data_IF_322682697973
#
_entry.id   IF_322682697973
#
_cell.length_a   1.000
_cell.length_b   1.000
_cell.length_c   1.000
_cell.angle_alpha   90.00
_cell.angle_beta   90.00
_cell.angle_gamma   90.00
#
_symmetry.space_group_name_H-M   'P 1'
#
loop_
_entity.id
_entity.type
_entity.pdbx_description
1 polymer ?
#
# COMPACT_ATOMS: atom_id res chain seq x y z
N UNK A 1 11.42 -7.59 1.79
CA UNK A 1 10.33 -7.91 1.46
C UNK A 1 10.00 -6.10 1.49
N UNK A 2 10.84 -5.22 0.69
CA UNK A 2 10.80 -3.81 1.32
C UNK A 2 9.35 -3.13 1.01
N UNK A 3 9.00 -2.07 1.33
CA UNK A 3 7.73 -1.29 1.31
C UNK A 3 7.19 -0.40 2.49
N UNK A 4 6.42 -1.92 3.18
CA UNK A 4 6.10 -1.29 4.55
C UNK A 4 6.66 -0.65 5.12
N UNK A 5 8.43 -1.04 5.37
CA UNK A 5 9.29 -0.24 6.21
C UNK A 5 10.72 -0.76 4.96
N UNK A 6 11.78 0.18 4.73
CA UNK A 6 12.69 -0.02 3.74
C UNK A 6 14.00 -0.96 3.68
N UNK A 7 13.59 -1.73 5.15
CA UNK A 7 14.12 -2.60 5.42
C UNK A 7 13.71 -4.39 6.10
N UNK A 8 12.35 -4.02 5.72
CA UNK A 8 11.16 -5.10 6.16
C UNK A 8 11.54 -6.78 5.58
N UNK A 9 11.56 -7.59 6.50
CA UNK A 9 12.14 -8.91 5.66
C UNK A 9 10.95 -9.93 6.25
N UNK A 10 10.63 -11.12 5.49
CA UNK A 10 10.15 -11.91 5.45
C UNK A 10 11.52 -13.27 5.78
N UNK A 11 10.39 -14.60 6.61
CA UNK A 11 11.47 -15.59 6.99
C UNK A 11 10.72 -16.60 6.28
N UNK A 12 11.45 -17.85 5.60
CA UNK A 12 10.51 -18.77 5.22
C UNK A 12 11.11 -20.04 6.23
N UNK A 13 10.02 -20.87 6.38
CA UNK A 13 10.55 -22.20 6.54
C UNK A 13 9.91 -23.25 5.37
N UNK A 14 11.11 -23.90 5.40
CA UNK A 14 10.84 -24.40 3.74
C UNK A 14 10.42 -25.68 3.97
N UNK A 15 10.52 -26.55 4.69
CA UNK A 15 10.26 -27.70 5.13
C UNK A 15 8.15 -27.98 5.65
N UNK A 16 8.16 -27.08 5.97
CA UNK A 16 6.85 -26.88 6.30
C UNK A 16 5.97 -25.60 5.18
N UNK A 17 7.17 -25.52 4.15
CA UNK A 17 6.40 -24.26 3.30
C UNK A 17 5.22 -23.56 3.76
N UNK A 18 6.30 -22.83 5.15
CA UNK A 18 5.56 -21.72 5.64
C UNK A 18 6.20 -19.90 5.72
N UNK A 19 5.67 -18.99 5.56
CA UNK A 19 6.26 -17.61 5.06
C UNK A 19 5.75 -17.06 6.59
N UNK A 20 6.95 -16.31 7.54
CA UNK A 20 6.96 -15.47 8.71
C UNK A 20 6.83 -14.26 7.65
N UNK A 21 5.48 -13.41 7.26
CA UNK A 21 5.20 -12.29 6.73
C UNK A 21 5.79 -10.90 7.45
N UNK A 22 5.40 -11.03 8.45
CA UNK A 22 5.28 -9.81 9.32
C UNK A 22 4.55 -8.89 9.28
N UNK A 23 5.11 -7.36 9.34
CA UNK A 23 3.99 -6.71 8.70
C UNK A 23 3.61 -6.41 7.46
N UNK A 24 4.37 -7.13 6.66
CA UNK A 24 4.14 -7.13 4.73
C UNK A 24 2.87 -7.55 4.57
N UNK A 25 2.22 -8.36 5.31
CA UNK A 25 0.76 -9.53 4.79
C UNK A 25 0.79 -9.36 6.36
N UNK A 26 -0.50 -8.90 6.66
CA UNK A 26 -1.02 -9.31 8.06
C UNK A 26 -2.66 -9.86 7.76
N UNK A 27 -2.66 -10.61 8.72
CA UNK A 27 -4.44 -11.40 8.56
C UNK A 27 -5.63 -11.08 9.31
N UNK A 28 -5.34 -9.86 9.62
CA UNK A 28 -6.42 -8.60 10.05
C UNK A 28 -6.88 -7.30 9.50
N UNK A 29 -6.00 -6.89 8.90
CA UNK A 29 -6.22 -5.47 8.41
C UNK A 29 -4.93 -5.58 6.89
N UNK A 30 -4.71 -4.14 5.74
CA UNK A 30 -3.90 -4.13 4.88
C UNK A 30 -2.48 -3.64 6.14
N UNK A 31 -1.24 -3.64 5.79
CA UNK A 31 -0.18 -2.69 6.09
C UNK A 31 0.33 -1.03 5.31
N UNK A 32 0.21 -0.78 6.67
CA UNK A 32 0.49 0.58 6.45
C UNK A 32 1.63 0.91 5.21
N UNK A 33 1.60 1.69 4.74
CA UNK A 33 2.75 2.22 3.66
C UNK A 33 2.85 3.66 3.88
N UNK A 34 4.02 4.07 4.27
CA UNK A 34 4.01 5.37 4.66
C UNK A 34 5.80 5.92 4.11
N UNK A 35 5.71 7.10 3.68
CA UNK A 35 6.79 7.40 2.69
C UNK A 35 7.82 8.27 4.10
N UNK A 36 8.85 8.33 4.32
CA UNK A 36 10.14 8.13 3.32
C UNK A 36 10.40 6.64 3.83
N UNK A 37 10.47 6.15 4.91
CA UNK A 37 10.59 4.93 5.25
C UNK A 37 9.50 3.28 4.70
N UNK A 38 8.94 3.67 4.15
CA UNK A 38 7.56 3.00 3.37
C UNK A 38 7.91 3.15 2.00
N UNK A 39 7.52 2.28 0.89
CA UNK A 39 7.51 2.76 -0.60
C UNK A 39 6.17 2.18 -1.21
N UNK A 40 5.14 2.49 -1.72
CA UNK A 40 4.60 1.40 -2.74
C UNK A 40 4.91 0.22 -3.69
N UNK A 41 5.69 1.20 -4.69
CA UNK A 41 6.42 0.72 -5.76
C UNK A 41 6.70 -0.47 -5.02
N UNK A 42 8.41 -0.70 -4.35
CA UNK A 42 9.09 -1.57 -3.61
C UNK A 42 7.38 -2.77 -2.75
N UNK A 43 6.43 -1.97 -1.91
CA UNK A 43 5.37 -2.53 -1.43
C UNK A 43 5.07 -3.81 -2.83
N UNK A 44 4.50 -3.10 -3.75
CA UNK A 44 3.43 -3.75 -4.91
C UNK A 44 4.52 -4.95 -5.53
N UNK A 45 5.87 -4.49 -5.34
CA UNK A 45 7.27 -5.14 -6.27
C UNK A 45 7.16 -6.77 -4.95
N UNK A 46 6.74 -6.42 -3.95
CA UNK A 46 7.56 -7.79 -3.22
C UNK A 46 6.07 -8.35 -2.79
N UNK A 47 4.89 -7.60 -2.45
CA UNK A 47 3.67 -8.63 -3.27
C UNK A 47 3.72 -9.32 -4.34
N UNK A 48 3.83 -9.01 -5.24
CA UNK A 48 4.50 -9.79 -6.64
C UNK A 48 5.30 -10.87 -6.11
N UNK A 49 6.49 -10.64 -6.18
CA UNK A 49 7.48 -11.66 -5.27
C UNK A 49 6.50 -12.94 -4.86
N UNK A 50 6.26 -12.75 -3.65
CA UNK A 50 5.06 -13.25 -3.01
C UNK A 50 3.68 -14.49 -3.49
N UNK A 51 3.31 -13.92 -4.79
CA UNK A 51 2.72 -14.60 -5.35
C UNK A 51 3.32 -15.62 -6.12
N UNK A 52 4.47 -15.49 -6.56
CA UNK A 52 5.19 -16.50 -7.05
C UNK A 52 6.05 -18.08 -6.48
N UNK A 53 5.71 -17.54 -5.19
CA UNK A 53 6.13 -18.61 -4.00
C UNK A 53 4.86 -19.57 -3.96
N UNK A 54 5.20 -20.76 -3.08
CA UNK A 54 4.53 -22.08 -3.02
C UNK A 54 4.16 -22.12 -2.03
N UNK A 55 4.60 -21.19 -0.54
CA UNK A 55 3.82 -21.34 0.72
C UNK A 55 2.52 -21.78 0.69
N UNK A 56 2.32 -22.78 1.71
CA UNK A 56 1.23 -23.12 2.06
C UNK A 56 0.36 -22.17 3.35
N UNK A 57 1.16 -21.62 4.33
CA UNK A 57 0.52 -20.98 5.38
C UNK A 57 1.70 -19.51 5.44
N UNK A 58 0.72 -18.49 5.74
CA UNK A 58 1.78 -17.26 6.17
C UNK A 58 1.51 -17.46 7.28
N UNK A 59 2.35 -17.00 8.61
CA UNK A 59 1.85 -16.36 10.23
C UNK A 59 2.87 -14.81 10.23
N UNK A 60 1.88 -13.83 9.78
CA UNK A 60 1.93 -12.83 10.31
C UNK A 60 2.16 -12.65 11.78
N UNK A 61 2.63 -11.03 12.09
CA UNK A 61 2.63 -10.36 13.39
C UNK A 61 1.47 -10.43 13.61
N UNK A 62 0.44 -9.81 13.08
CA UNK A 62 -0.72 -9.14 13.43
C UNK A 62 -2.25 -10.30 12.56
N UNK A 63 -2.77 -10.59 13.20
CA UNK A 63 -4.31 -11.26 13.02
C UNK A 63 -4.15 -13.19 13.07
N UNK A 64 -5.14 -13.72 12.54
CA UNK A 64 -4.63 -15.41 12.23
C UNK A 64 -3.64 -15.33 11.61
N UNK A 65 -3.45 -16.90 11.53
CA UNK A 65 -2.50 -17.32 10.14
C UNK A 65 -3.60 -17.50 9.02
N UNK A 66 -2.93 -17.45 7.72
CA UNK A 66 -3.49 -17.15 6.19
C UNK A 66 -3.13 -18.65 6.08
N UNK A 67 -4.07 -19.51 5.66
CA UNK A 67 -4.48 -20.67 4.87
C UNK A 67 -3.97 -21.06 3.53
N UNK A 68 -4.24 -19.71 2.95
CA UNK A 68 -4.76 -19.61 1.21
C UNK A 68 -4.06 -18.46 0.52
N UNK A 69 -2.74 -18.02 1.16
CA UNK A 69 -1.85 -17.15 0.71
C UNK A 69 -2.03 -16.69 -0.58
N UNK A 70 -2.19 -17.15 -1.50
CA UNK A 70 -2.33 -16.37 -3.00
C UNK A 70 -3.57 -15.82 -3.23
N UNK A 71 -4.85 -16.11 -3.02
CA UNK A 71 -5.76 -14.79 -3.41
C UNK A 71 -5.94 -13.80 -2.06
N UNK A 72 -5.50 -14.14 -0.68
CA UNK A 72 -5.27 -13.40 -0.25
C UNK A 72 -4.51 -12.09 -0.42
N UNK A 73 -2.80 -12.27 -0.83
CA UNK A 73 -1.76 -11.21 -1.22
C UNK A 73 -2.35 -10.80 -2.86
N UNK A 74 -3.08 -11.49 -3.18
CA UNK A 74 -4.26 -10.75 -4.36
C UNK A 74 -4.91 -9.95 -4.18
N UNK A 75 -5.83 -9.88 -2.89
CA UNK A 75 -6.43 -8.77 -2.36
C UNK A 75 -5.88 -8.05 -1.72
N UNK A 76 -4.61 -8.02 -1.34
CA UNK A 76 -3.61 -6.80 -1.18
C UNK A 76 -3.38 -5.66 -2.39
N UNK A 77 -2.87 -6.32 -3.14
CA UNK A 77 -2.46 -5.79 -4.47
C UNK A 77 -4.00 -5.40 -5.39
N UNK A 78 -5.29 -5.23 -5.27
CA UNK A 78 -6.12 -5.00 -5.86
C UNK A 78 -6.68 -3.75 -5.07
N UNK A 79 -6.77 -3.94 -3.45
CA UNK A 79 -6.92 -2.80 -2.74
C UNK A 79 -5.97 -2.11 -3.07
N UNK A 80 -4.43 -1.80 -3.31
CA UNK A 80 -3.96 -1.14 -3.87
C UNK A 80 -4.54 -0.27 -5.21
N UNK A 81 -4.30 -0.82 -6.10
CA UNK A 81 -4.67 -0.31 -7.54
C UNK A 81 -6.20 0.22 -7.14
N UNK A 82 -7.13 -0.36 -6.91
CA UNK A 82 -8.18 0.27 -5.97
C UNK A 82 -8.05 1.79 -5.80
N UNK A 83 -7.04 1.91 -4.56
CA UNK A 83 -6.93 3.22 -3.83
C UNK A 83 -6.21 4.44 -5.06
N UNK A 84 -5.48 4.15 -6.11
CA UNK A 84 -4.86 4.84 -7.00
C UNK A 84 -6.06 5.17 -8.09
N UNK A 85 -7.08 3.94 -8.48
CA UNK A 85 -8.19 4.09 -9.37
C UNK A 85 -9.08 5.40 -8.81
N UNK A 86 -8.90 5.61 -6.87
CA UNK A 86 -9.75 6.55 -6.34
C UNK A 86 -9.20 7.74 -6.61
N UNK A 87 -7.46 7.54 -6.70
CA UNK A 87 -7.37 9.03 -6.31
C UNK A 87 -7.21 9.87 -7.60
N UNK A 88 -6.86 9.13 -9.13
CA UNK A 88 -7.44 9.17 -10.41
C UNK A 88 -8.77 10.10 -10.39
N UNK A 89 -9.29 9.72 -10.10
CA UNK A 89 -11.07 10.08 -9.95
C UNK A 89 -11.11 11.48 -9.20
N UNK A 90 -10.92 11.17 -8.36
CA UNK A 90 -10.60 12.73 -7.26
C UNK A 90 -9.60 13.97 -8.10
N UNK A 91 -8.59 13.46 -8.71
CA UNK A 91 -8.17 14.34 -9.62
C UNK A 91 -8.83 14.90 -10.89
N UNK A 92 -9.65 14.29 -11.46
CA UNK A 92 -10.70 13.85 -12.49
C UNK A 92 -11.81 15.00 -12.01
N UNK A 93 -11.74 15.17 -10.87
CA UNK A 93 -12.83 16.27 -10.19
C UNK A 93 -12.26 17.45 -9.73
N UNK A 94 -11.36 17.57 -10.12
CA UNK A 94 -10.73 18.72 -9.58
C UNK A 94 -10.10 18.99 -8.28
N UNK A 95 -10.20 17.82 -7.76
CA UNK A 95 -9.21 17.80 -6.39
C UNK A 95 -7.94 17.69 -6.42
N UNK A 96 -6.78 18.82 -6.57
CA UNK A 96 -5.44 18.19 -6.64
C UNK A 96 -4.59 18.20 -5.00
N UNK A 97 -5.01 18.16 -4.15
CA UNK A 97 -4.59 18.21 -2.55
C UNK A 97 -4.92 16.99 -2.22
N UNK A 98 -4.17 16.04 -1.71
CA UNK A 98 -4.01 15.05 -0.44
C UNK A 98 -5.08 15.08 0.93
N UNK A 99 -5.21 16.65 1.18
CA UNK A 99 -5.98 16.75 2.02
C UNK A 99 -7.46 16.87 1.68
N UNK A 100 -7.72 17.29 0.26
CA UNK A 100 -9.25 17.45 0.21
C UNK A 100 -9.66 16.08 -0.28
N UNK A 101 -8.61 15.17 -0.53
CA UNK A 101 -9.16 14.08 -1.38
C UNK A 101 -9.28 12.80 0.18
N UNK A 102 -8.42 13.15 1.17
CA UNK A 102 -9.01 11.95 2.35
C UNK A 102 -10.28 12.07 2.88
N UNK A 103 -11.06 13.24 3.14
CA UNK A 103 -12.17 13.21 3.63
C UNK A 103 -13.43 12.29 3.05
N UNK A 104 -12.51 12.29 1.35
CA UNK A 104 -13.77 11.82 0.60
C UNK A 104 -13.48 10.56 0.61
N UNK A 105 -12.32 10.07 0.45
CA UNK A 105 -11.84 8.38 0.03
C UNK A 105 -12.28 7.28 1.27
N UNK A 106 -12.05 8.22 2.32
CA UNK A 106 -11.45 7.45 3.91
C UNK A 106 -13.26 8.10 4.53
N UNK A 107 -14.30 8.28 3.86
CA UNK A 107 -15.48 8.90 4.89
C UNK A 107 -15.85 7.97 5.84
N UNK A 108 -15.40 7.27 5.87
CA UNK A 108 -15.40 5.58 6.84
C UNK A 108 -15.33 5.63 7.50
N UNK A 109 -13.94 6.49 7.62
CA UNK A 109 -13.04 6.04 8.99
C UNK A 109 -12.90 7.31 9.75
N UNK A 110 -12.52 6.71 11.26
CA UNK A 110 -12.56 7.87 12.09
C UNK A 110 -11.74 8.88 11.79
N UNK A 111 -11.68 10.25 11.57
CA UNK A 111 -11.37 11.00 12.02
C UNK A 111 -9.89 11.50 12.24
N UNK A 112 -10.04 10.89 13.35
CA UNK A 112 -8.22 10.75 14.14
C UNK A 112 -7.29 10.01 13.01
N UNK A 113 -8.01 9.33 12.37
CA UNK A 113 -6.62 8.22 11.30
C UNK A 113 -6.44 9.19 10.25
N UNK A 114 -7.16 10.45 9.82
CA UNK A 114 -6.94 10.89 8.77
C UNK A 114 -6.02 11.61 8.32
N UNK A 115 -4.74 11.50 9.62
CA UNK A 115 -3.44 11.70 9.66
C UNK A 115 -2.33 10.89 8.24
N UNK A 116 -2.50 9.46 9.27
CA UNK A 116 -2.24 8.23 8.75
C UNK A 116 -2.86 8.09 7.17
N UNK A 117 -4.16 8.19 7.32
CA UNK A 117 -4.39 7.85 5.65
C UNK A 117 -4.30 8.76 4.71
N UNK A 118 -3.56 10.09 4.91
CA UNK A 118 -3.08 11.06 4.00
C UNK A 118 -1.66 10.14 3.65
N UNK A 119 -0.88 9.76 4.51
CA UNK A 119 0.62 9.56 4.66
C UNK A 119 0.33 8.15 3.51
N UNK A 120 -1.09 7.49 3.24
CA UNK A 120 -0.85 6.12 2.83
C UNK A 120 -1.20 6.66 1.00
N UNK A 121 -2.16 7.77 0.94
CA UNK A 121 -2.16 8.45 -0.36
C UNK A 121 -0.79 9.13 -0.39
N UNK A 122 -0.48 9.53 0.25
CA UNK A 122 1.14 10.14 -0.38
C UNK A 122 2.12 9.21 -0.93
N UNK A 123 2.13 8.20 -0.72
CA UNK A 123 2.20 6.91 -0.82
C UNK A 123 2.67 6.58 -2.35
N UNK A 124 0.73 6.42 -2.49
CA UNK A 124 0.57 6.41 -3.67
C UNK A 124 0.68 7.29 -4.47
N UNK A 125 0.65 8.26 -4.44
CA UNK A 125 0.95 9.22 -5.15
C UNK A 125 2.51 9.92 -5.64
N UNK A 126 3.32 9.36 -5.19
CA UNK A 126 4.78 8.71 -5.08
C UNK A 126 5.00 8.15 -6.73
N UNK A 127 4.08 7.01 -6.37
CA UNK A 127 4.17 5.71 -7.08
C UNK A 127 3.46 6.02 -8.83
N UNK A 128 2.38 7.12 -8.43
CA UNK A 128 1.96 7.58 -9.69
C UNK A 128 2.50 8.45 -10.62
N UNK A 129 3.45 9.24 -9.44
CA UNK A 129 3.80 10.42 -10.05
C UNK A 129 5.37 9.27 -11.08
N UNK A 130 5.83 8.58 -10.20
CA UNK A 130 6.88 7.32 -10.56
C UNK A 130 6.59 6.79 -11.60
N UNK A 131 5.28 6.85 -12.37
CA UNK A 131 5.19 5.94 -13.32
C UNK A 131 4.36 6.57 -14.36
N UNK A 132 4.46 7.97 -14.09
CA UNK A 132 4.08 9.11 -15.44
C UNK A 132 2.78 9.04 -15.05
N UNK A 133 2.02 8.57 -14.08
CA UNK A 133 0.21 8.91 -14.56
C UNK A 133 -0.29 10.16 -13.76
N UNK A 134 0.78 10.53 -12.84
CA UNK A 134 0.73 12.06 -12.17
C UNK A 134 1.97 12.66 -12.19
N UNK A 135 1.15 14.00 -12.07
CA UNK A 135 2.38 15.24 -12.12
C UNK A 135 2.38 15.87 -11.06
N UNK A 136 3.39 16.29 -10.82
CA UNK A 136 3.48 17.75 -9.67
C UNK A 136 4.29 18.45 -9.82
N UNK A 137 4.32 18.99 -9.43
CA UNK A 137 5.92 20.37 -9.47
C UNK A 137 7.06 20.04 -7.78
N UNK A 138 8.00 19.72 -8.52
CA UNK A 138 9.17 19.32 -7.53
C UNK A 138 9.01 17.91 -6.82
N UNK A 139 9.38 17.75 -5.66
CA UNK A 139 9.07 16.29 -4.89
C UNK A 139 7.57 16.30 -4.49
N UNK A 140 7.28 14.97 -4.59
CA UNK A 140 6.10 14.22 -4.25
C UNK A 140 5.63 14.95 -2.76
N UNK A 141 4.51 15.52 -2.13
CA UNK A 141 4.94 16.16 -0.92
C UNK A 141 3.05 16.07 -0.21
N UNK A 142 2.80 15.91 1.24
CA UNK A 142 1.91 16.07 1.54
C UNK A 142 1.14 17.61 1.88
N UNK A 143 1.91 18.63 1.16
CA UNK A 143 1.17 19.94 0.73
C UNK A 143 1.19 20.42 -1.05
N UNK A 144 1.82 19.15 -1.70
CA UNK A 144 1.87 19.74 -3.23
C UNK A 144 0.63 19.26 -3.73
N UNK A 145 0.66 20.14 -4.61
CA UNK A 145 -0.63 20.48 -5.84
C UNK A 145 -0.08 19.20 -7.46
N UNK A 146 -1.08 18.20 -7.14
CA UNK A 146 -1.18 17.72 -7.98
C UNK A 146 -2.16 17.10 -9.07
N UNK A 147 -1.82 16.89 -10.45
CA UNK A 147 -2.22 16.78 -11.89
C UNK A 147 -2.52 15.34 -12.48
N UNK A 148 -3.23 15.11 -13.78
CA UNK A 148 -3.02 14.41 -14.34
C UNK A 148 -1.90 14.54 -15.38
N UNK A 149 -0.84 13.95 -15.14
CA UNK A 149 0.50 14.03 -16.11
C UNK A 149 -0.38 13.89 -17.83
#
# INVERSE_FOLDING_TARGET
>A
TPGHTSNHMCFALLEEKVLFTGDHVMGWSTSIVSPPDGNMEDYMASLRLLLERDDEVYWPTHGPAITDPKPFVRSFIEHREDRERQIVEQLKAGRTKIADMVPIMYAAVDKRLYPAAARSVLAHMEHLVATGIVATDGKPSLASDYRLA
#
